data_IF_995949604673
#
_entry.id   IF_995949604673
#
_cell.length_a   1.000
_cell.length_b   1.000
_cell.length_c   1.000
_cell.angle_alpha   90.00
_cell.angle_beta   90.00
_cell.angle_gamma   90.00
#
_symmetry.space_group_name_H-M   'P 1'
#
loop_
_entity.id
_entity.type
_entity.pdbx_description
1 polymer ?
#
# COMPACT_ATOMS: atom_id res chain seq x y z
N UNK A 1 0.65 21.17 19.96
CA UNK A 1 1.47 21.56 19.32
C UNK A 1 2.00 22.92 19.51
N UNK A 2 2.61 23.95 20.02
CA UNK A 2 2.54 25.14 20.37
C UNK A 2 3.31 25.95 18.99
N UNK A 3 2.76 26.95 18.67
CA UNK A 3 2.71 27.94 17.70
C UNK A 3 3.92 27.67 17.61
N UNK A 4 4.79 27.96 17.88
CA UNK A 4 6.76 28.25 17.38
C UNK A 4 7.01 26.38 16.94
N UNK A 5 6.82 25.50 17.73
CA UNK A 5 7.09 24.56 17.17
C UNK A 5 6.08 24.04 15.81
N UNK A 6 5.23 24.09 15.50
CA UNK A 6 4.44 24.46 14.16
C UNK A 6 5.00 25.11 12.83
N UNK A 7 5.34 26.31 13.63
CA UNK A 7 6.73 27.18 12.23
C UNK A 7 7.77 26.33 12.28
N UNK A 8 8.71 25.63 13.02
CA UNK A 8 10.09 25.01 13.19
C UNK A 8 9.22 23.56 12.10
N UNK A 9 8.30 23.23 12.13
CA UNK A 9 8.17 21.63 11.32
C UNK A 9 7.45 22.34 9.90
N UNK A 10 7.04 23.57 9.44
CA UNK A 10 6.51 23.93 8.38
C UNK A 10 8.11 24.37 7.96
N UNK A 11 8.81 24.82 8.48
CA UNK A 11 10.34 25.33 7.61
C UNK A 11 10.85 23.65 7.01
N UNK A 12 10.39 22.81 8.32
CA UNK A 12 11.30 21.07 7.99
C UNK A 12 10.78 20.31 6.88
N UNK A 13 9.44 20.41 7.08
CA UNK A 13 8.92 19.83 5.54
C UNK A 13 9.00 20.29 4.17
N UNK A 14 9.23 21.80 4.08
CA UNK A 14 9.22 22.17 3.09
C UNK A 14 7.82 22.89 1.87
N UNK A 15 7.10 22.66 3.12
CA UNK A 15 5.36 23.06 2.86
C UNK A 15 5.67 24.56 2.30
N UNK A 16 4.84 25.06 1.37
CA UNK A 16 4.58 26.41 1.33
C UNK A 16 3.09 26.59 2.25
N UNK A 17 2.56 28.20 2.10
CA UNK A 17 1.19 28.34 2.74
C UNK A 17 0.37 28.07 2.00
N UNK A 18 0.39 28.19 0.90
CA UNK A 18 -0.71 27.44 -0.49
C UNK A 18 -0.90 25.96 -0.13
N UNK A 19 0.35 25.57 -0.10
CA UNK A 19 -0.11 23.75 0.15
C UNK A 19 -0.73 23.25 1.12
N UNK A 20 -0.02 24.08 2.22
CA UNK A 20 -0.93 23.59 3.70
C UNK A 20 -2.04 24.17 3.83
N UNK A 21 -2.62 25.21 2.69
CA UNK A 21 -3.83 25.85 2.57
C UNK A 21 -4.61 24.30 2.27
N UNK A 22 -4.57 24.12 0.67
CA UNK A 22 -4.90 22.91 0.47
C UNK A 22 -5.12 21.63 1.44
N UNK A 23 -4.23 21.12 1.72
CA UNK A 23 -4.29 20.08 2.96
C UNK A 23 -5.36 20.28 3.85
N UNK A 24 -4.84 21.17 4.51
CA UNK A 24 -5.97 21.52 6.10
C UNK A 24 -6.99 21.52 5.39
N UNK A 25 -7.34 22.05 4.29
CA UNK A 25 -8.53 22.64 3.83
C UNK A 25 -9.19 24.39 4.80
N UNK A 26 -7.42 25.21 5.32
CA UNK A 26 -7.76 26.40 6.04
C UNK A 26 -7.73 27.40 4.70
N UNK A 27 -7.93 28.72 4.62
CA UNK A 27 -7.31 29.81 3.62
C UNK A 27 -6.43 29.84 4.22
N UNK A 28 -5.32 30.45 3.22
CA UNK A 28 -4.03 30.99 3.05
C UNK A 28 -4.01 32.01 4.13
N UNK A 29 -4.59 33.02 4.12
CA UNK A 29 -4.73 34.15 4.74
C UNK A 29 -4.82 34.01 6.33
N UNK A 30 -5.68 33.21 6.73
CA UNK A 30 -5.58 32.66 7.77
C UNK A 30 -4.63 31.90 8.63
N UNK A 31 -3.84 30.97 7.53
CA UNK A 31 -2.84 30.36 8.29
C UNK A 31 -1.41 31.48 8.22
N UNK A 32 -1.57 32.57 7.41
CA UNK A 32 -0.62 33.72 7.73
C UNK A 32 -1.14 34.23 8.87
N UNK A 33 -2.05 34.82 9.26
CA UNK A 33 -2.52 35.48 10.35
C UNK A 33 -1.85 34.98 11.80
N UNK A 34 -2.22 33.26 11.33
CA UNK A 34 -1.85 32.30 12.54
C UNK A 34 -0.20 32.61 12.78
N UNK A 35 0.25 32.36 12.18
CA UNK A 35 1.66 32.34 12.03
C UNK A 35 2.67 34.03 12.06
N UNK A 36 1.78 35.20 11.41
CA UNK A 36 2.27 36.37 11.74
C UNK A 36 1.93 36.77 13.58
N UNK A 37 1.06 35.70 14.05
CA UNK A 37 0.71 35.98 15.44
C UNK A 37 -0.38 37.03 15.38
N UNK A 38 -1.60 37.38 14.42
CA UNK A 38 -2.06 38.34 14.42
C UNK A 38 -3.70 37.77 15.11
N UNK A 39 -3.25 36.31 14.95
CA UNK A 39 -4.51 35.60 15.82
C UNK A 39 -3.97 34.94 17.05
N UNK A 40 -4.37 36.28 18.17
CA UNK A 40 -4.00 35.77 19.45
C UNK A 40 -4.14 34.83 20.30
N UNK A 41 -5.37 34.12 19.94
CA UNK A 41 -6.20 33.00 20.82
C UNK A 41 -6.80 32.09 19.34
N UNK A 42 -6.11 31.50 18.72
CA UNK A 42 -6.17 30.71 17.72
C UNK A 42 -7.38 28.81 18.01
N UNK A 43 -8.47 28.85 17.89
CA UNK A 43 -9.20 27.26 17.87
C UNK A 43 -8.46 26.46 18.29
N UNK A 44 -9.03 25.40 18.67
CA UNK A 44 -8.60 24.36 18.73
C UNK A 44 -8.45 23.53 17.51
N UNK A 45 -9.55 23.96 16.97
CA UNK A 45 -10.17 22.98 15.24
C UNK A 45 -8.96 23.42 14.31
N UNK A 46 -8.80 24.64 14.14
CA UNK A 46 -7.27 25.42 13.42
C UNK A 46 -6.17 24.79 13.83
N UNK A 47 -5.80 24.58 15.65
CA UNK A 47 -4.31 24.03 15.52
C UNK A 47 -4.21 22.77 15.21
N UNK A 48 -5.34 22.12 14.86
CA UNK A 48 -5.67 20.44 15.26
C UNK A 48 -5.18 20.46 13.55
N UNK A 49 -6.14 20.91 12.90
CA UNK A 49 -6.41 20.54 11.40
C UNK A 49 -4.90 21.04 10.59
N UNK A 50 -4.46 22.38 10.85
CA UNK A 50 -2.73 22.38 10.85
C UNK A 50 -1.72 21.41 11.49
N UNK A 51 -1.83 21.01 12.67
CA UNK A 51 -1.10 19.93 13.04
C UNK A 51 -1.10 18.59 12.55
N UNK A 52 -2.32 18.56 12.44
CA UNK A 52 -2.42 17.24 11.88
C UNK A 52 -1.83 16.93 10.30
N UNK A 53 -2.06 17.98 9.36
CA UNK A 53 -1.30 17.79 7.88
C UNK A 53 0.50 17.91 8.40
N UNK A 54 1.32 18.67 8.95
CA UNK A 54 2.23 18.78 9.41
C UNK A 54 2.57 17.90 10.00
N UNK A 55 2.32 16.77 10.85
CA UNK A 55 2.43 15.47 11.42
C UNK A 55 2.38 14.10 10.40
N UNK A 56 1.55 14.92 9.14
CA UNK A 56 1.31 13.77 8.45
C UNK A 56 2.53 13.89 6.96
N UNK A 57 3.18 15.24 7.36
CA UNK A 57 4.17 15.75 6.80
C UNK A 57 5.79 15.04 7.13
N UNK A 58 5.71 14.65 8.36
CA UNK A 58 6.67 14.00 8.79
C UNK A 58 7.13 12.76 8.72
N UNK A 59 6.09 12.03 8.89
CA UNK A 59 5.76 10.71 7.81
C UNK A 59 6.38 10.62 6.43
N UNK A 60 6.43 11.80 5.65
CA UNK A 60 7.01 11.74 4.38
C UNK A 60 8.75 12.30 4.64
N UNK A 61 8.80 12.59 5.47
CA UNK A 61 10.51 13.16 5.90
C UNK A 61 11.20 12.08 6.44
N UNK A 62 10.61 10.74 6.63
CA UNK A 62 11.21 9.19 7.25
C UNK A 62 11.03 8.85 6.18
N UNK A 63 10.94 9.07 5.21
CA UNK A 63 11.16 8.43 3.95
C UNK A 63 12.62 9.17 3.06
N UNK A 64 13.02 9.77 3.99
CA UNK A 64 14.78 9.50 3.46
C UNK A 64 15.42 9.03 4.29
N UNK A 65 15.55 7.51 3.64
CA UNK A 65 16.56 6.32 3.98
C UNK A 65 16.77 6.14 2.46
N UNK A 66 18.49 5.60 2.41
CA UNK A 66 18.49 5.37 0.76
C UNK A 66 18.02 5.00 -0.02
N UNK A 67 17.47 5.42 -0.96
CA UNK A 67 16.76 5.12 -2.18
C UNK A 67 17.60 3.86 -2.48
N UNK A 68 16.66 2.37 -2.55
CA UNK A 68 17.09 1.83 -3.98
C UNK A 68 17.04 2.93 -4.96
N UNK A 69 17.72 3.36 -5.53
CA UNK A 69 17.81 4.61 -6.71
C UNK A 69 17.13 3.76 -7.98
N UNK A 70 15.98 3.94 -8.04
CA UNK A 70 15.34 3.71 -9.16
C UNK A 70 14.43 4.04 -9.29
N UNK A 71 13.89 5.62 -9.17
CA UNK A 71 12.63 6.39 -9.31
C UNK A 71 13.80 7.06 -10.78
N UNK A 72 13.53 7.04 -12.13
CA UNK A 72 13.43 7.54 -13.25
C UNK A 72 13.08 8.84 -13.02
N UNK A 73 14.18 10.08 -13.02
CA UNK A 73 13.86 11.74 -12.68
C UNK A 73 12.84 11.67 -13.64
N UNK A 74 11.97 10.76 -14.48
CA UNK A 74 11.11 11.08 -15.55
C UNK A 74 9.67 10.35 -15.10
N UNK A 75 9.08 11.48 -14.07
CA UNK A 75 7.80 11.14 -13.99
C UNK A 75 6.83 11.01 -15.54
N UNK A 76 6.49 10.42 -16.12
CA UNK A 76 5.65 10.49 -17.22
C UNK A 76 5.99 9.14 -18.40
N UNK A 77 6.49 8.19 -17.80
CA UNK A 77 5.88 6.99 -18.15
C UNK A 77 4.83 5.99 -18.46
N UNK A 78 3.94 5.48 -19.23
CA UNK A 78 2.68 5.05 -19.67
C UNK A 78 3.32 3.43 -19.74
N UNK A 79 1.93 2.95 -19.81
CA UNK A 79 1.76 1.03 -19.93
C UNK A 79 2.35 0.69 -21.22
N UNK A 80 2.48 1.87 -22.60
CA UNK A 80 3.32 1.25 -23.29
C UNK A 80 4.68 0.98 -23.23
N UNK A 81 5.44 2.02 -22.66
CA UNK A 81 6.37 1.94 -21.97
C UNK A 81 6.86 0.74 -20.95
N UNK A 82 6.01 0.50 -20.30
CA UNK A 82 6.20 -0.68 -19.90
C UNK A 82 6.41 -2.11 -20.06
N UNK A 83 5.19 -2.12 -21.47
CA UNK A 83 5.25 -3.36 -22.01
C UNK A 83 6.72 -3.18 -22.93
N UNK A 84 7.24 -1.98 -22.77
CA UNK A 84 8.64 -1.88 -24.09
C UNK A 84 9.52 -2.03 -23.04
N UNK A 85 9.34 -2.99 -21.63
CA UNK A 85 10.79 -3.37 -20.80
C UNK A 85 11.40 -4.67 -21.64
N UNK A 86 12.66 -4.34 -21.48
CA UNK A 86 13.20 -6.14 -21.60
C UNK A 86 12.83 -7.23 -20.91
N UNK A 87 12.44 -8.26 -21.55
CA UNK A 87 12.00 -9.49 -20.89
C UNK A 87 12.95 -9.76 -19.85
N UNK A 88 13.67 -9.20 -19.65
CA UNK A 88 14.88 -9.94 -18.47
C UNK A 88 14.35 -8.73 -17.48
N UNK A 89 13.89 -7.59 -17.12
CA UNK A 89 13.90 -6.83 -16.48
C UNK A 89 11.99 -6.44 -16.17
N UNK A 90 12.12 -6.94 -14.45
CA UNK A 90 10.39 -6.67 -14.16
C UNK A 90 10.73 -5.28 -13.09
N UNK A 91 9.14 -4.56 -13.58
CA UNK A 91 8.76 -3.43 -12.82
C UNK A 91 7.97 -2.89 -12.68
N UNK A 92 7.23 -2.29 -11.62
CA UNK A 92 6.03 -1.64 -11.42
C UNK A 92 6.29 -0.78 -12.11
N UNK A 93 5.23 0.45 -12.71
CA UNK A 93 4.77 1.18 -12.79
C UNK A 93 3.53 2.13 -12.25
N UNK A 94 4.20 3.55 -11.18
CA UNK A 94 3.38 3.72 -10.34
C UNK A 94 3.23 5.45 -10.96
N UNK A 95 2.25 5.74 -11.49
CA UNK A 95 1.72 7.59 -11.31
C UNK A 95 2.62 8.07 -12.55
N UNK A 96 2.81 7.00 -13.43
CA UNK A 96 4.30 7.06 -14.60
C UNK A 96 6.08 7.12 -14.16
N UNK A 97 5.75 6.44 -13.05
CA UNK A 97 7.26 6.46 -12.24
C UNK A 97 7.50 4.67 -12.25
N UNK A 98 8.67 4.16 -12.93
CA UNK A 98 9.01 2.37 -12.64
C UNK A 98 9.53 2.58 -11.33
N UNK A 99 9.57 1.46 -10.57
CA UNK A 99 9.67 0.97 -9.89
C UNK A 99 10.57 -1.04 -9.69
N UNK A 100 11.66 -0.95 -10.47
CA UNK A 100 12.11 -1.79 -10.67
C UNK A 100 11.93 -3.33 -9.38
N UNK A 101 11.91 -4.08 -9.46
CA UNK A 101 11.59 -5.42 -8.85
C UNK A 101 12.91 -6.29 -9.20
N UNK A 102 13.23 -6.98 -7.67
CA UNK A 102 13.88 -7.60 -7.39
C UNK A 102 13.12 -9.37 -7.31
N UNK A 103 14.30 -10.08 -7.73
CA UNK A 103 13.10 -11.73 -7.08
C UNK A 103 13.00 -12.01 -6.43
N UNK A 104 11.93 -12.34 -5.69
CA UNK A 104 11.68 -12.60 -4.39
C UNK A 104 12.40 -13.96 -3.69
N UNK A 105 12.71 -14.24 -2.24
CA UNK A 105 13.41 -15.03 -1.80
C UNK A 105 12.39 -16.43 -1.82
N UNK A 106 13.11 -17.55 -1.40
CA UNK A 106 12.46 -18.57 -1.42
C UNK A 106 11.52 -18.51 0.07
N UNK A 107 11.49 -17.65 0.92
CA UNK A 107 10.61 -17.83 2.07
C UNK A 107 9.62 -16.75 1.71
N UNK A 108 9.38 -15.85 0.84
CA UNK A 108 8.57 -15.34 0.15
C UNK A 108 8.14 -15.65 -0.54
N UNK A 109 8.75 -16.37 -1.52
CA UNK A 109 7.62 -17.41 -2.10
C UNK A 109 7.13 -18.65 -1.83
N UNK A 110 7.33 -19.12 -0.12
CA UNK A 110 6.55 -20.37 0.34
C UNK A 110 5.64 -19.37 1.05
N UNK A 111 5.35 -18.68 2.08
CA UNK A 111 4.44 -17.65 1.95
C UNK A 111 3.31 -17.21 1.15
N UNK A 112 3.62 -17.14 0.02
CA UNK A 112 3.15 -16.67 -1.15
C UNK A 112 1.91 -17.47 -1.48
N UNK A 113 2.74 -18.75 -1.68
CA UNK A 113 2.12 -20.30 -2.61
C UNK A 113 1.02 -20.56 -1.18
N UNK A 114 1.45 -20.93 0.16
CA UNK A 114 0.62 -21.20 1.09
C UNK A 114 -0.72 -20.39 1.24
N UNK A 115 -0.48 -19.15 0.70
CA UNK A 115 -1.86 -18.48 1.38
C UNK A 115 -2.08 -18.32 0.26
N UNK A 116 -2.09 -18.20 -1.33
CA UNK A 116 -2.83 -18.33 -2.46
C UNK A 116 -3.39 -19.62 -2.34
N UNK A 117 -2.56 -20.80 -2.26
CA UNK A 117 -3.00 -22.30 -2.57
C UNK A 117 -4.70 -22.19 -1.43
N UNK A 118 -4.64 -21.19 -0.23
CA UNK A 118 -5.60 -21.51 0.58
C UNK A 118 -6.79 -20.94 -0.14
N UNK A 119 -6.37 -19.41 -0.20
CA UNK A 119 -7.48 -18.58 -0.61
C UNK A 119 -8.08 -19.42 -2.25
N UNK A 120 -7.48 -19.92 -3.22
CA UNK A 120 -7.32 -20.62 -4.50
C UNK A 120 -8.28 -21.85 -4.08
N UNK A 121 -8.18 -22.74 -3.15
CA UNK A 121 -9.21 -24.17 -2.96
C UNK A 121 -10.31 -23.13 -2.54
N UNK A 122 -10.46 -22.44 -1.19
CA UNK A 122 -11.83 -21.71 -0.92
C UNK A 122 -12.55 -21.34 -1.98
N UNK A 123 -12.42 -20.28 -3.25
CA UNK A 123 -12.60 -19.78 -4.53
C UNK A 123 -13.06 -20.91 -5.21
N UNK A 124 -12.20 -22.07 -5.42
CA UNK A 124 -12.96 -23.33 -6.08
C UNK A 124 -13.95 -23.76 -5.42
N UNK A 125 -14.45 -24.34 -4.58
CA UNK A 125 -14.92 -24.82 -3.16
C UNK A 125 -16.27 -24.13 -3.49
N UNK A 126 -16.21 -22.62 -3.40
CA UNK A 126 -17.30 -22.00 -3.38
C UNK A 126 -18.42 -22.01 -4.96
N UNK A 127 -17.81 -22.15 -5.69
CA UNK A 127 -17.86 -22.20 -7.19
C UNK A 127 -18.70 -20.53 -7.62
N UNK A 128 -18.44 -20.00 -7.04
CA UNK A 128 -18.08 -18.38 -7.36
C UNK A 128 -17.61 -18.01 -8.35
N UNK A 129 -17.92 -16.75 -8.92
CA UNK A 129 -17.11 -15.39 -9.97
C UNK A 129 -15.92 -15.49 -9.69
N UNK A 130 -15.37 -15.37 -8.26
CA UNK A 130 -13.82 -14.81 -7.95
C UNK A 130 -13.00 -15.62 -8.62
N UNK A 131 -11.89 -14.99 -8.87
CA UNK A 131 -10.40 -15.78 -9.17
C UNK A 131 -9.52 -14.65 -8.32
N UNK A 132 -8.42 -16.52 -7.87
CA UNK A 132 -7.37 -16.20 -7.33
C UNK A 132 -6.11 -16.30 -7.74
N UNK A 133 -4.92 -15.27 -7.73
CA UNK A 133 -3.79 -15.24 -8.42
C UNK A 133 -2.83 -14.80 -7.76
N UNK A 134 -1.64 -15.07 -7.84
CA UNK A 134 -0.49 -15.35 -7.45
C UNK A 134 0.54 -14.88 -8.11
N UNK A 135 1.06 -13.54 -7.77
CA UNK A 135 2.26 -13.53 -8.91
C UNK A 135 3.13 -13.98 -9.54
N UNK A 136 3.75 -13.67 -11.00
CA UNK A 136 3.92 -12.51 -11.63
C UNK A 136 2.08 -12.24 -12.43
N UNK A 137 1.15 -11.38 -12.31
CA UNK A 137 0.41 -11.09 -12.56
C UNK A 137 0.11 -9.28 -12.46
N UNK A 138 0.04 -9.06 -13.95
CA UNK A 138 -0.29 -7.29 -14.28
C UNK A 138 -1.74 -7.13 -13.66
N UNK A 139 -1.82 -6.11 -13.32
CA UNK A 139 -2.85 -5.47 -12.87
C UNK A 139 -2.79 -4.01 -12.99
N UNK A 140 -3.65 -3.32 -14.13
CA UNK A 140 -3.52 -2.08 -14.73
C UNK A 140 -4.53 -1.54 -13.81
N UNK A 141 -4.15 -0.94 -12.32
CA UNK A 141 -5.00 -0.51 -10.85
C UNK A 141 -5.84 1.05 -10.94
N UNK A 142 -5.39 1.85 -12.14
CA UNK A 142 -6.24 3.09 -12.02
C UNK A 142 -6.83 2.77 -13.65
N UNK A 143 -6.94 1.70 -14.21
CA UNK A 143 -7.33 2.03 -15.81
C UNK A 143 -7.02 3.15 -16.57
N UNK A 144 -6.21 3.77 -15.74
CA UNK A 144 -5.51 5.02 -16.50
C UNK A 144 -3.96 4.33 -17.55
N UNK A 145 -3.37 5.13 -18.04
CA UNK A 145 -1.85 4.27 -18.85
C UNK A 145 -0.76 4.62 -18.00
N UNK A 146 -0.62 4.81 -16.62
CA UNK A 146 0.39 5.14 -16.08
C UNK A 146 0.67 4.28 -14.40
N UNK A 147 -0.12 3.03 -14.14
CA UNK A 147 -0.13 2.35 -13.18
C UNK A 147 -0.10 0.90 -13.40
N UNK A 148 0.73 -0.21 -13.65
CA UNK A 148 0.47 -0.99 -13.52
C UNK A 148 1.28 -1.63 -12.12
N UNK A 149 0.50 -2.43 -11.45
CA UNK A 149 1.47 -3.15 -10.04
C UNK A 149 1.55 -4.46 -10.52
N UNK A 150 2.14 -5.55 -10.16
CA UNK A 150 2.19 -7.08 -9.42
C UNK A 150 2.26 -7.05 -8.29
N UNK A 151 1.07 -7.55 -7.53
CA UNK A 151 0.80 -7.79 -5.99
C UNK A 151 1.37 -9.56 -6.05
N UNK A 152 1.43 -9.45 -4.79
CA UNK A 152 2.14 -11.12 -4.72
C UNK A 152 0.46 -11.98 -4.50
N UNK A 153 -0.43 -11.61 -3.90
CA UNK A 153 -1.75 -12.17 -3.74
C UNK A 153 -2.71 -11.40 -4.41
N UNK A 154 -3.79 -11.80 -5.17
CA UNK A 154 -5.26 -10.94 -5.66
C UNK A 154 -5.99 -11.88 -5.34
N UNK A 155 -6.90 -11.10 -5.44
CA UNK A 155 -8.66 -12.37 -5.78
C UNK A 155 -9.06 -10.96 -6.41
N UNK A 156 -9.72 -11.38 -7.33
CA UNK A 156 -10.70 -10.43 -8.72
C UNK A 156 -12.52 -11.07 -8.52
N UNK A 157 -13.75 -10.69 -7.98
CA UNK A 157 -14.50 -11.01 -8.27
C UNK A 157 -15.47 -10.68 -9.42
N UNK A 158 -15.13 -9.92 -10.51
CA UNK A 158 -15.49 -9.09 -11.46
C UNK A 158 -14.64 -9.46 -12.79
N UNK A 159 -15.33 -10.58 -12.92
CA UNK A 159 -14.95 -11.12 -14.60
C UNK A 159 -14.64 -9.81 -15.19
N UNK A 160 -14.95 -9.13 -15.79
CA UNK A 160 -15.27 -8.33 -16.67
C UNK A 160 -13.74 -7.23 -16.65
N UNK A 161 -13.25 -6.97 -15.56
CA UNK A 161 -11.82 -6.97 -14.98
C UNK A 161 -10.35 -8.00 -15.98
N UNK A 162 -11.11 -9.19 -15.57
CA UNK A 162 -9.89 -10.13 -16.29
C UNK A 162 -10.01 -10.22 -17.73
N UNK A 163 -8.76 -9.56 -18.21
CA UNK A 163 -8.71 -9.55 -19.59
C UNK A 163 -7.66 -10.53 -19.74
N UNK A 164 -7.18 -10.95 -21.03
CA UNK A 164 -6.01 -11.38 -21.16
C UNK A 164 -4.38 -11.12 -21.35
N UNK A 165 -4.33 -9.66 -21.00
CA UNK A 165 -2.81 -9.11 -20.59
C UNK A 165 -2.80 -9.45 -19.02
N UNK A 166 -4.46 -8.70 -18.16
CA UNK A 166 -3.74 -7.90 -17.03
C UNK A 166 -5.02 -8.37 -16.90
N UNK A 167 -5.09 -7.68 -14.83
CA UNK A 167 -6.33 -7.20 -14.07
C UNK A 167 -6.52 -5.67 -14.70
N UNK A 168 -7.36 -5.69 -15.28
CA UNK A 168 -8.18 -4.02 -15.92
C UNK A 168 -9.24 -3.33 -14.86
N UNK A 169 -8.39 -2.82 -13.56
CA UNK A 169 -9.28 -2.04 -12.66
C UNK A 169 -8.70 -2.61 -11.23
N UNK A 170 -8.95 -2.48 -10.25
CA UNK A 170 -9.31 -2.71 -8.58
C UNK A 170 -9.24 -4.49 -8.32
N UNK A 171 -8.51 -5.46 -8.16
CA UNK A 171 -8.90 -6.47 -7.25
C UNK A 171 -9.77 -6.29 -6.06
N UNK A 172 -10.66 -7.29 -5.90
CA UNK A 172 -11.59 -7.30 -4.70
C UNK A 172 -10.25 -7.08 -3.31
N UNK A 173 -9.45 -7.92 -3.27
CA UNK A 173 -8.38 -8.48 -2.03
C UNK A 173 -7.28 -7.91 -3.05
N UNK A 174 -6.16 -8.05 -2.09
CA UNK A 174 -4.45 -7.81 -2.54
C UNK A 174 -3.66 -7.93 -1.49
N UNK A 175 -2.87 -8.98 -1.43
CA UNK A 175 -2.14 -9.09 -0.06
C UNK A 175 -0.41 -9.01 -0.86
N UNK A 176 0.70 -8.53 0.27
CA UNK A 176 1.51 -7.85 -0.19
C UNK A 176 2.33 -8.55 0.85
N UNK A 177 3.55 -9.59 0.58
CA UNK A 177 4.22 -10.49 1.53
C UNK A 177 5.89 -9.04 1.61
N UNK A 178 6.12 -8.53 2.67
CA UNK A 178 7.10 -7.57 3.07
C UNK A 178 8.44 -7.82 2.80
N UNK A 179 8.85 -7.62 1.94
CA UNK A 179 10.72 -7.66 1.83
C UNK A 179 11.10 -6.18 2.56
N UNK A 180 12.66 -6.41 2.68
CA UNK A 180 13.08 -5.31 3.03
C UNK A 180 13.08 -4.18 1.77
N UNK A 181 13.31 -4.09 0.87
CA UNK A 181 13.14 -3.63 -0.21
C UNK A 181 12.19 -2.81 -0.57
N UNK A 182 10.80 -3.66 -0.48
CA UNK A 182 9.57 -3.01 -0.95
C UNK A 182 8.47 -2.12 -0.04
N UNK A 183 9.25 -2.41 1.55
CA UNK A 183 8.28 -2.53 2.78
C UNK A 183 7.85 -1.14 2.86
N UNK A 184 8.77 0.05 2.31
CA UNK A 184 8.17 1.24 2.74
C UNK A 184 7.04 1.73 1.28
N UNK A 185 7.54 0.79 0.29
CA UNK A 185 6.76 1.18 -0.89
C UNK A 185 5.30 0.63 -0.74
N UNK A 186 5.37 -0.73 -0.14
CA UNK A 186 3.80 -0.74 0.31
C UNK A 186 3.12 -0.73 1.10
N UNK A 187 3.82 0.02 2.43
CA UNK A 187 2.83 0.38 3.28
C UNK A 187 2.29 1.65 3.50
N UNK A 188 3.06 2.33 2.32
CA UNK A 188 2.81 3.56 2.11
C UNK A 188 2.13 4.69 0.52
N UNK A 189 2.74 3.94 -0.29
CA UNK A 189 2.37 4.06 -1.48
C UNK A 189 1.15 3.21 -1.98
N UNK A 190 1.45 2.25 -2.26
CA UNK A 190 0.76 0.93 -2.75
C UNK A 190 -0.58 0.71 -1.69
N UNK A 191 -0.35 1.35 -0.28
CA UNK A 191 -1.90 1.33 0.41
C UNK A 191 -2.57 2.50 0.00
N UNK A 192 -1.95 3.61 -0.10
CA UNK A 192 -2.86 4.48 -0.70
C UNK A 192 -3.43 4.33 -2.10
N UNK A 193 -2.37 4.09 -3.02
CA UNK A 193 -3.27 3.39 -4.47
C UNK A 193 -4.05 2.19 -4.39
N UNK A 194 -3.95 1.07 -3.55
CA UNK A 194 -4.80 0.31 -3.70
C UNK A 194 -6.39 1.04 -2.86
N UNK A 195 -6.25 2.05 -1.84
CA UNK A 195 -7.24 2.27 -1.14
C UNK A 195 -8.27 3.32 -2.52
N UNK A 196 -7.53 4.14 -3.06
CA UNK A 196 -7.99 4.94 -4.37
C UNK A 196 -8.49 4.42 -5.20
N UNK A 197 -8.15 3.01 -5.82
CA UNK A 197 -8.55 2.67 -6.78
C UNK A 197 -9.55 1.50 -6.59
N UNK A 198 -10.32 1.62 -5.00
CA UNK A 198 -11.18 0.81 -4.72
C UNK A 198 -11.00 -0.86 -4.72
N UNK A 199 -9.48 -0.95 -4.13
CA UNK A 199 -9.54 -2.49 -3.58
C UNK A 199 -10.09 -2.09 -2.07
N UNK A 200 -10.58 -3.58 -1.91
CA UNK A 200 -11.96 -3.45 -0.47
C UNK A 200 -10.94 -4.21 0.23
N UNK A 201 -9.85 -5.16 0.34
CA UNK A 201 -9.24 -5.45 1.64
C UNK A 201 -8.03 -5.74 0.72
N UNK A 202 -7.24 -4.99 1.98
CA UNK A 202 -5.33 -4.91 1.84
C UNK A 202 -4.62 -5.81 2.84
N UNK A 203 -4.09 -7.04 2.39
CA UNK A 203 -3.25 -7.63 3.65
C UNK A 203 -1.51 -7.02 3.35
N UNK A 204 -1.01 -6.72 4.49
CA UNK A 204 0.69 -6.03 4.81
C UNK A 204 1.20 -7.67 5.83
N UNK A 205 1.71 -8.45 4.92
CA UNK A 205 2.29 -9.93 5.61
C UNK A 205 3.89 -9.47 6.24
N UNK A 206 4.46 -9.42 7.19
CA UNK A 206 5.80 -9.13 7.27
C UNK A 206 6.40 -10.25 8.68
N UNK A 207 6.79 -11.26 7.58
CA UNK A 207 7.49 -12.44 8.16
C UNK A 207 8.45 -12.17 9.38
N UNK A 208 9.43 -10.82 8.91
CA UNK A 208 10.29 -10.43 9.74
C UNK A 208 10.11 -10.02 11.33
N UNK A 209 9.13 -9.24 11.06
CA UNK A 209 8.13 -8.62 12.66
C UNK A 209 7.58 -9.76 13.08
N UNK A 210 6.90 -11.00 12.40
CA UNK A 210 6.50 -11.44 13.07
C UNK A 210 4.45 -11.19 12.86
N UNK A 211 4.04 -10.23 11.68
CA UNK A 211 2.77 -9.85 12.19
C UNK A 211 2.68 -9.60 10.82
N UNK A 212 1.13 -9.47 10.54
CA UNK A 212 -0.03 -9.67 9.38
C UNK A 212 -0.99 -8.41 9.88
N UNK A 213 -0.62 -7.45 8.72
CA UNK A 213 -1.87 -5.95 9.08
C UNK A 213 -2.71 -5.72 7.89
N UNK A 214 -3.74 -6.02 7.87
CA UNK A 214 -4.92 -6.13 7.30
C UNK A 214 -5.72 -4.92 7.03
N UNK A 215 -5.99 -4.13 6.29
CA UNK A 215 -7.01 -3.16 6.06
C UNK A 215 -8.61 -3.39 5.03
N UNK A 216 -9.79 -3.12 5.88
CA UNK A 216 -10.81 -3.59 5.37
C UNK A 216 -11.06 -2.02 4.61
N UNK A 217 -11.16 -1.98 3.00
CA UNK A 217 -11.45 -0.38 3.04
C UNK A 217 -13.11 -0.09 2.88
N UNK A 218 -13.77 -0.75 3.06
CA UNK A 218 -15.49 -0.77 3.03
C UNK A 218 -15.84 -0.28 4.34
N UNK A 219 -15.00 -0.42 5.46
CA UNK A 219 -15.22 0.25 6.93
C UNK A 219 -14.38 1.26 7.26
N UNK A 220 -14.78 1.87 8.03
CA UNK A 220 -14.04 3.64 8.32
C UNK A 220 -13.15 2.68 9.94
N UNK A 221 -12.90 1.80 10.02
CA UNK A 221 -12.29 0.44 10.85
C UNK A 221 -10.72 1.07 10.91
N UNK A 222 -10.21 0.50 11.52
CA UNK A 222 -8.39 0.77 11.87
C UNK A 222 -8.09 -0.15 11.31
N UNK A 223 -6.13 -0.37 10.90
CA UNK A 223 -6.43 -1.58 10.78
C UNK A 223 -6.45 -2.76 11.59
N UNK A 224 -6.13 -3.75 11.60
CA UNK A 224 -6.05 -4.59 12.40
C UNK A 224 -4.54 -5.20 12.33
N UNK A 225 -4.21 -5.97 13.32
CA UNK A 225 -2.77 -6.48 13.58
C UNK A 225 -2.83 -7.88 14.09
N UNK A 226 -2.31 -8.89 13.88
CA UNK A 226 -2.40 -10.48 13.89
C UNK A 226 -1.13 -10.83 14.10
N UNK A 227 -0.40 -11.72 14.68
CA UNK A 227 0.79 -12.47 14.52
C UNK A 227 0.82 -13.74 13.69
N UNK A 228 1.71 -14.16 13.82
CA UNK A 228 1.98 -15.15 13.02
C UNK A 228 1.49 -16.47 13.27
N UNK A 229 0.46 -16.36 14.55
CA UNK A 229 0.32 -17.58 14.91
C UNK A 229 -1.31 -17.49 15.00
N UNK A 230 -1.37 -16.81 14.69
CA UNK A 230 -3.16 -16.18 14.66
C UNK A 230 -4.03 -16.79 13.30
N UNK A 231 -5.47 -17.00 13.41
CA UNK A 231 -6.42 -17.64 12.35
C UNK A 231 -6.73 -15.68 11.95
N UNK A 232 -6.92 -15.70 10.45
CA UNK A 232 -6.84 -14.42 10.50
C UNK A 232 -8.25 -14.51 9.00
N UNK A 233 -8.97 -13.59 9.46
CA UNK A 233 -10.71 -13.96 8.54
C UNK A 233 -10.22 -13.27 7.14
N UNK A 234 -10.38 -13.22 6.06
CA UNK A 234 -10.80 -12.78 5.02
C UNK A 234 -11.71 -12.02 4.92
N UNK A 235 -11.89 -10.55 4.95
CA UNK A 235 -13.38 -10.28 5.08
C UNK A 235 -14.19 -9.74 3.85
N UNK A 236 -13.78 -9.65 2.83
CA UNK A 236 -14.13 -9.97 1.33
C UNK A 236 -15.65 -11.05 1.03
N UNK A 237 -14.69 -12.01 2.21
CA UNK A 237 -16.01 -13.02 1.68
C UNK A 237 -16.63 -13.11 3.66
N UNK A 238 -17.27 -12.46 4.20
CA UNK A 238 -17.81 -12.16 5.50
C UNK A 238 -16.99 -12.93 6.49
N UNK A 239 -15.72 -13.34 6.40
CA UNK A 239 -14.97 -14.15 7.29
C UNK A 239 -15.51 -15.23 7.23
N UNK A 240 -15.62 -16.14 6.19
CA UNK A 240 -15.90 -17.82 5.61
C UNK A 240 -14.60 -18.05 5.29
N UNK A 241 -13.90 -17.33 4.93
CA UNK A 241 -12.76 -17.97 4.82
C UNK A 241 -11.31 -17.18 5.75
N UNK A 242 -10.62 -18.29 5.81
CA UNK A 242 -9.74 -17.89 7.03
C UNK A 242 -8.06 -18.36 7.01
N UNK A 243 -7.32 -18.07 7.41
CA UNK A 243 -6.02 -18.02 7.00
C UNK A 243 -5.04 -18.13 8.26
N UNK A 244 -4.98 -19.88 8.61
CA UNK A 244 -3.86 -20.13 9.48
C UNK A 244 -2.54 -19.51 9.33
N UNK A 245 -2.16 -18.30 9.96
CA UNK A 245 -0.85 -17.79 10.14
C UNK A 245 0.28 -19.35 10.88
N UNK A 246 -0.02 -20.01 11.82
CA UNK A 246 0.28 -20.64 12.41
C UNK A 246 1.16 -21.77 11.64
N UNK A 247 0.14 -22.39 9.98
CA UNK A 247 0.36 -23.45 9.62
C UNK A 247 1.75 -22.81 8.86
N UNK A 248 1.37 -21.18 7.93
CA UNK A 248 2.24 -20.84 7.32
C UNK A 248 2.94 -20.67 8.12
N UNK A 249 3.51 -19.95 9.51
CA UNK A 249 4.59 -19.84 9.95
C UNK A 249 5.42 -21.42 9.91
N UNK A 250 4.70 -22.33 10.71
CA UNK A 250 5.39 -23.89 10.27
C UNK A 250 6.14 -24.33 8.78
N UNK A 251 5.46 -24.08 7.70
CA UNK A 251 6.29 -24.42 6.46
C UNK A 251 7.66 -23.41 6.27
N UNK A 252 7.49 -22.28 6.74
CA UNK A 252 8.70 -21.33 6.73
C UNK A 252 9.55 -21.69 8.40
N UNK A 253 9.22 -22.56 8.97
CA UNK A 253 10.22 -23.21 10.16
C UNK A 253 10.86 -24.70 9.94
N UNK A 254 10.32 -25.55 9.00
CA UNK A 254 10.87 -26.45 8.53
C UNK A 254 12.18 -26.52 7.60
N UNK A 255 12.29 -24.98 6.89
CA UNK A 255 13.66 -24.89 6.09
C UNK A 255 14.73 -24.36 7.46
N UNK A 256 15.87 -25.19 7.39
CA UNK A 256 16.73 -24.01 7.92
C UNK A 256 17.40 -22.89 7.70
N UNK A 257 17.35 -21.88 8.49
CA UNK A 257 17.87 -20.45 7.83
C UNK A 257 16.52 -19.66 7.45
N UNK A 258 15.77 -20.04 7.60
CA UNK A 258 14.19 -19.35 6.76
C UNK A 258 13.84 -18.37 7.90
N UNK A 259 14.10 -18.43 8.63
CA UNK A 259 13.34 -17.33 10.38
C UNK A 259 14.59 -16.58 10.88
#
# INVERSE_FOLDING_TARGET
MNLIHMKQELEATGYTLPMLSELSGIPADTIEQLFSGEIAEPSYDLLSAIEKVLKSAKCKDYIKEPSVEYASEKAGYTIKDYYALPDDQRAELIDGAFYVMEAPTLPHQDVTLEIGTSIRNFVKKKKGHCKAFVAPVDVQLDCDDKTMVQPDILIVCDPDKLIKQCVFGAPDFVAEVLSKSTKNKDMNLKLTKYKRAGVREYWLIDTENEKVITYFFETDEMPRIYGMQDVVPVLIFGGELEIDFGEVSRSLGDVPGWR
#
